data_IF_326803282556
#
_entry.id   IF_326803282556
#
_cell.length_a   1.000
_cell.length_b   1.000
_cell.length_c   1.000
_cell.angle_alpha   90.00
_cell.angle_beta   90.00
_cell.angle_gamma   90.00
#
_symmetry.space_group_name_H-M   'P 1'
#
loop_
_entity.id
_entity.type
_entity.pdbx_description
1 polymer ?
#
# COMPACT_ATOMS: atom_id res chain seq x y z
N UNK A 1 29.63 -4.28 -3.49
CA UNK A 1 28.83 -5.17 -2.54
C UNK A 1 27.77 -5.92 -3.52
N UNK A 2 26.59 -4.83 -4.09
CA UNK A 2 25.16 -4.95 -4.03
C UNK A 2 25.55 -5.57 -5.88
N UNK A 3 26.59 -5.49 -6.79
CA UNK A 3 26.20 -6.12 -8.05
C UNK A 3 27.09 -7.58 -7.94
N UNK A 4 27.70 -8.06 -6.96
CA UNK A 4 28.12 -9.53 -6.61
C UNK A 4 26.78 -10.01 -6.17
N UNK A 5 26.17 -9.53 -4.72
CA UNK A 5 24.93 -10.08 -4.25
C UNK A 5 23.62 -10.50 -5.23
N UNK A 6 23.70 -8.89 -6.46
CA UNK A 6 21.75 -9.76 -7.40
C UNK A 6 22.00 -10.59 -8.29
N UNK A 7 23.84 -11.07 -8.62
CA UNK A 7 23.82 -12.48 -9.58
C UNK A 7 23.80 -13.90 -8.48
N UNK A 8 24.11 -13.50 -7.04
CA UNK A 8 23.37 -14.76 -6.37
C UNK A 8 22.23 -14.85 -6.32
N UNK A 9 21.95 -13.86 -5.79
CA UNK A 9 19.92 -13.68 -6.06
C UNK A 9 19.36 -14.20 -6.59
N UNK A 10 19.83 -14.17 -8.20
CA UNK A 10 19.54 -14.28 -9.09
C UNK A 10 19.50 -15.86 -9.42
N UNK A 11 20.06 -16.51 -9.14
CA UNK A 11 20.39 -17.66 -9.48
C UNK A 11 19.93 -18.48 -8.42
N UNK A 12 19.87 -17.95 -7.06
CA UNK A 12 18.82 -18.61 -5.95
C UNK A 12 17.59 -18.69 -6.02
N UNK A 13 17.19 -17.89 -7.26
CA UNK A 13 15.09 -17.70 -6.87
C UNK A 13 15.08 -17.52 -5.55
N UNK A 14 15.85 -16.69 -4.79
CA UNK A 14 14.90 -16.01 -3.55
C UNK A 14 15.04 -14.62 -3.04
N UNK A 15 13.78 -14.55 -2.59
CA UNK A 15 13.45 -12.77 -1.95
C UNK A 15 14.31 -12.49 -1.01
N UNK A 16 15.35 -11.55 -1.87
CA UNK A 16 15.82 -10.27 -0.34
C UNK A 16 14.99 -9.32 -0.29
N UNK A 17 14.56 -9.62 1.45
CA UNK A 17 14.49 -7.98 2.05
C UNK A 17 15.38 -7.28 2.60
N UNK A 18 15.57 -6.29 2.28
CA UNK A 18 16.18 -4.98 2.95
C UNK A 18 16.04 -4.00 3.84
N UNK A 19 15.96 -4.07 5.37
CA UNK A 19 15.28 -3.51 6.43
C UNK A 19 16.43 -2.08 5.83
N UNK A 20 16.36 -1.01 6.28
CA UNK A 20 16.96 0.43 5.89
C UNK A 20 16.40 1.55 6.80
N UNK A 21 17.35 2.30 7.72
CA UNK A 21 16.56 3.71 8.20
C UNK A 21 16.78 4.28 7.43
N UNK A 22 15.68 5.56 7.89
CA UNK A 22 16.25 6.73 7.16
C UNK A 22 17.04 7.33 8.12
N UNK A 23 17.64 8.54 7.63
CA UNK A 23 18.52 9.61 8.27
C UNK A 23 18.39 11.10 7.85
N UNK A 24 18.10 12.09 8.42
CA UNK A 24 18.00 13.08 7.88
C UNK A 24 19.34 13.88 7.52
N UNK A 25 19.16 14.55 6.41
CA UNK A 25 20.46 15.32 6.10
C UNK A 25 20.51 16.67 6.45
N UNK A 26 21.21 17.08 7.12
CA UNK A 26 21.75 18.55 7.17
C UNK A 26 22.16 19.39 6.46
N UNK A 27 21.06 20.00 6.31
CA UNK A 27 21.37 21.97 5.43
C UNK A 27 20.24 21.27 4.03
N UNK A 28 19.69 20.72 4.15
CA UNK A 28 18.89 20.53 2.90
C UNK A 28 17.37 21.63 3.37
N UNK A 29 17.83 22.63 2.53
CA UNK A 29 16.43 23.57 2.52
C UNK A 29 15.65 23.29 2.02
N UNK A 30 15.31 22.82 0.51
CA UNK A 30 14.08 22.48 -0.08
C UNK A 30 14.66 20.83 -0.41
N UNK A 31 12.96 20.53 -0.95
CA UNK A 31 12.72 18.79 -0.88
C UNK A 31 12.88 17.98 0.44
N UNK A 32 12.97 16.73 0.36
CA UNK A 32 13.14 15.98 1.43
C UNK A 32 14.21 15.63 1.92
N UNK A 33 14.76 15.88 3.25
CA UNK A 33 15.87 15.40 3.98
C UNK A 33 16.10 14.26 4.11
N UNK A 34 15.15 13.46 4.14
CA UNK A 34 15.34 11.87 4.48
C UNK A 34 16.10 11.02 3.53
N UNK A 35 17.59 10.45 3.69
CA UNK A 35 18.16 9.88 3.24
C UNK A 35 18.24 8.07 3.91
N UNK A 36 18.66 7.58 2.54
CA UNK A 36 18.78 6.30 3.79
C UNK A 36 20.28 5.87 3.37
N UNK A 37 20.92 5.07 4.43
CA UNK A 37 22.04 4.99 4.80
C UNK A 37 22.50 3.74 3.78
N UNK A 38 24.04 3.71 3.14
CA UNK A 38 24.09 2.78 2.19
C UNK A 38 24.31 3.33 0.89
N UNK A 39 24.42 4.51 0.40
CA UNK A 39 24.23 5.28 -0.98
C UNK A 39 23.34 4.64 -1.80
N UNK A 40 23.17 5.37 -3.03
CA UNK A 40 22.32 5.33 -4.03
C UNK A 40 21.91 3.83 -4.88
N UNK A 41 23.02 2.85 -4.47
CA UNK A 41 22.67 1.74 -5.26
C UNK A 41 21.71 1.32 -5.06
N UNK A 42 21.58 0.91 -3.34
CA UNK A 42 20.19 0.31 -3.10
C UNK A 42 18.69 0.45 -3.73
N UNK A 43 18.50 1.70 -4.24
CA UNK A 43 17.46 2.33 -4.70
C UNK A 43 17.35 2.14 -5.90
N UNK A 44 18.72 1.81 -7.17
CA UNK A 44 18.61 1.35 -8.00
C UNK A 44 18.17 -0.02 -8.19
N UNK A 45 18.67 -1.01 -7.52
CA UNK A 45 18.75 -2.61 -7.58
C UNK A 45 17.53 -3.19 -7.32
N UNK A 46 16.79 -2.35 -6.14
CA UNK A 46 15.50 -2.82 -5.64
C UNK A 46 14.23 -2.87 -6.45
N UNK A 47 13.86 -3.94 -6.56
CA UNK A 47 12.47 -4.06 -7.52
C UNK A 47 10.94 -3.27 -6.85
N UNK A 48 10.80 -3.36 -5.75
CA UNK A 48 9.99 -2.85 -4.67
C UNK A 48 10.72 -2.05 -3.85
N UNK A 49 10.06 -1.03 -2.99
CA UNK A 49 10.62 -0.21 -2.07
C UNK A 49 9.46 0.46 -1.64
N UNK A 50 9.31 0.26 -0.50
CA UNK A 50 8.21 0.17 0.55
C UNK A 50 8.98 1.16 1.56
N UNK A 51 8.01 2.60 2.03
CA UNK A 51 8.33 3.34 2.90
C UNK A 51 7.16 2.89 4.32
N UNK A 52 7.91 2.39 5.72
CA UNK A 52 7.13 2.06 6.30
C UNK A 52 7.01 3.20 7.54
N UNK A 53 5.79 3.75 7.62
CA UNK A 53 5.87 5.42 9.15
C UNK A 53 4.96 4.62 9.94
N UNK A 54 5.03 4.69 11.13
CA UNK A 54 4.40 4.50 12.30
C UNK A 54 3.59 6.17 12.23
N UNK A 55 2.03 6.21 12.51
CA UNK A 55 1.46 7.20 12.31
C UNK A 55 1.21 7.70 13.84
N UNK A 56 0.80 7.03 14.67
CA UNK A 56 0.23 7.12 16.25
C UNK A 56 0.24 5.47 17.17
N UNK A 57 0.55 6.80 18.51
CA UNK A 57 0.43 5.10 19.18
C UNK A 57 -0.72 4.54 19.91
N UNK A 58 -1.19 3.26 19.84
CA UNK A 58 -2.58 2.66 20.29
C UNK A 58 -2.11 2.25 21.61
N UNK A 59 -2.79 2.73 22.30
CA UNK A 59 -3.36 3.07 23.85
C UNK A 59 -4.19 2.47 24.20
N UNK A 60 -4.11 1.83 25.70
CA UNK A 60 -5.17 0.99 26.45
C UNK A 60 -4.68 1.63 27.58
N UNK A 61 -5.73 2.93 27.86
CA UNK A 61 -5.77 3.73 29.16
C UNK A 61 -4.29 4.39 28.99
N UNK A 62 -3.85 4.52 30.32
CA UNK A 62 -2.14 4.94 30.17
C UNK A 62 -0.88 4.06 29.20
N UNK A 63 -1.27 2.85 29.11
CA UNK A 63 -0.31 1.46 28.34
C UNK A 63 -0.71 1.51 26.36
N UNK A 64 1.12 1.46 26.35
CA UNK A 64 1.12 1.73 24.89
C UNK A 64 0.82 0.42 24.35
N UNK A 65 0.16 -0.42 23.76
CA UNK A 65 -0.32 -1.44 23.52
C UNK A 65 -0.25 -2.07 21.82
N UNK A 66 0.45 -0.79 21.00
CA UNK A 66 0.87 -1.07 19.73
C UNK A 66 0.53 0.50 19.09
N UNK A 67 1.15 -0.20 17.53
CA UNK A 67 1.16 1.25 16.89
C UNK A 67 0.10 1.34 15.58
N UNK A 68 -0.41 2.02 15.26
CA UNK A 68 -0.87 2.50 14.06
C UNK A 68 0.10 2.40 12.90
N UNK A 69 0.51 2.25 11.62
CA UNK A 69 1.26 1.94 10.91
C UNK A 69 0.63 2.34 9.61
N UNK A 70 1.73 3.18 9.15
CA UNK A 70 1.23 3.05 7.12
C UNK A 70 2.39 2.96 6.68
N UNK A 71 2.01 2.31 5.36
CA UNK A 71 3.00 1.81 4.56
C UNK A 71 3.11 2.45 3.07
N UNK A 72 3.74 2.84 2.60
CA UNK A 72 3.94 3.22 1.30
C UNK A 72 4.69 2.38 0.09
N UNK A 73 3.94 2.14 -0.81
CA UNK A 73 4.66 1.65 -2.21
C UNK A 73 5.62 3.02 -2.39
N UNK A 74 6.77 3.35 -2.80
CA UNK A 74 7.42 4.77 -2.89
C UNK A 74 8.09 4.29 -4.50
N UNK A 75 8.63 2.90 -5.12
CA UNK A 75 9.11 2.47 -6.51
C UNK A 75 8.50 0.72 -6.47
N UNK A 76 7.67 0.38 -7.29
CA UNK A 76 7.49 -0.64 -7.70
C UNK A 76 7.86 -1.42 -9.66
N UNK A 77 8.67 -2.09 -9.72
CA UNK A 77 8.29 -2.61 -10.96
C UNK A 77 8.27 -3.80 -11.94
N UNK A 78 7.18 -4.40 -10.81
CA UNK A 78 6.34 -5.46 -11.56
C UNK A 78 5.06 -5.26 -10.73
N UNK A 79 3.95 -4.07 -10.43
CA UNK A 79 3.09 -3.42 -10.38
C UNK A 79 2.73 -2.18 -10.75
N UNK A 80 2.08 -1.27 -10.10
CA UNK A 80 1.37 -0.03 -10.22
C UNK A 80 2.17 0.55 -9.01
N UNK A 81 2.87 1.57 -8.26
CA UNK A 81 3.33 2.25 -7.92
C UNK A 81 2.67 2.77 -6.86
N UNK A 82 2.72 3.62 -5.85
CA UNK A 82 2.11 4.55 -5.19
C UNK A 82 1.21 4.16 -4.44
N UNK A 83 0.58 2.43 -3.99
CA UNK A 83 -0.26 2.36 -3.47
C UNK A 83 -0.16 2.85 -1.99
N UNK A 84 -0.91 2.73 -0.90
CA UNK A 84 -0.72 3.31 0.40
C UNK A 84 -1.56 1.86 1.15
N UNK A 85 -0.91 1.45 2.63
CA UNK A 85 -2.16 -0.16 3.05
C UNK A 85 -1.61 0.83 4.57
N UNK A 86 -2.63 1.21 5.65
CA UNK A 86 -2.89 1.55 6.83
C UNK A 86 -3.11 0.07 7.62
N UNK A 87 -2.23 -0.15 8.93
CA UNK A 87 -2.47 -1.23 9.60
C UNK A 87 -2.37 -0.92 11.34
N UNK A 88 -3.03 -1.65 12.17
CA UNK A 88 -2.93 -1.88 13.21
C UNK A 88 -1.45 -2.54 14.01
N UNK A 89 -0.34 -2.74 14.43
CA UNK A 89 0.74 -3.58 15.01
C UNK A 89 0.60 -3.41 16.24
N UNK A 90 0.28 -4.88 17.17
CA UNK A 90 0.20 -4.77 18.21
C UNK A 90 1.28 -5.84 18.97
N UNK A 91 1.90 -5.24 19.90
CA UNK A 91 3.00 -5.11 20.67
C UNK A 91 2.98 -6.90 21.22
N UNK A 92 3.66 -7.40 20.84
CA UNK A 92 3.23 -9.12 21.57
C UNK A 92 2.45 -10.12 20.15
N UNK A 93 1.51 -9.59 19.53
CA UNK A 93 0.74 -9.94 18.22
C UNK A 93 1.16 -9.76 16.99
N UNK A 94 1.80 -8.41 16.67
CA UNK A 94 1.66 -8.22 14.99
C UNK A 94 0.93 -7.31 14.61
N UNK A 95 0.48 -7.55 13.28
CA UNK A 95 -0.73 -6.99 12.55
C UNK A 95 -1.79 -8.02 13.13
N UNK A 96 -2.83 -6.80 13.70
CA UNK A 96 -4.07 -7.15 13.55
C UNK A 96 -4.83 -7.41 12.99
N UNK A 97 -5.21 -8.20 12.52
CA UNK A 97 -6.03 -9.34 11.38
C UNK A 97 -7.93 -8.66 11.98
N UNK A 98 -7.93 -8.38 13.41
CA UNK A 98 -9.37 -8.08 14.19
C UNK A 98 -9.95 -6.50 13.44
N UNK A 99 -8.64 -5.73 13.71
CA UNK A 99 -8.72 -4.06 13.42
C UNK A 99 -8.53 -3.82 11.80
N UNK A 100 -8.01 -4.36 10.59
CA UNK A 100 -8.29 -4.40 9.46
C UNK A 100 -9.62 -4.99 9.35
N UNK A 101 -10.47 -5.90 10.05
CA UNK A 101 -11.69 -6.71 9.60
C UNK A 101 -12.45 -5.36 9.49
N UNK A 102 -12.62 -4.77 10.96
CA UNK A 102 -13.61 -3.97 11.58
C UNK A 102 -13.54 -2.40 10.56
N UNK A 103 -11.78 -1.93 9.92
CA UNK A 103 -12.08 -0.83 8.82
C UNK A 103 -12.10 -0.95 7.92
N UNK A 104 -12.12 -2.53 7.14
CA UNK A 104 -12.17 -2.76 6.01
C UNK A 104 -13.96 -2.97 5.84
N UNK A 105 -14.25 -3.61 6.79
CA UNK A 105 -15.76 -3.98 6.86
C UNK A 105 -16.63 -2.49 6.96
N UNK A 106 -16.51 -1.45 7.38
CA UNK A 106 -16.92 -0.05 7.10
C UNK A 106 -16.38 -0.05 5.99
N UNK A 107 -15.26 0.73 5.62
CA UNK A 107 -14.82 0.69 4.04
C UNK A 107 -15.46 0.04 2.55
N UNK A 108 -15.80 -1.14 3.12
CA UNK A 108 -16.79 -1.67 1.93
C UNK A 108 -18.01 -2.40 2.33
N UNK A 109 -18.63 -1.10 3.36
CA UNK A 109 -20.04 -1.05 3.75
C UNK A 109 -20.96 -2.88 4.43
N UNK A 110 -19.88 -3.22 4.77
CA UNK A 110 -20.18 -4.88 5.68
C UNK A 110 -20.81 -4.48 6.58
N UNK A 111 -19.72 -3.88 7.09
CA UNK A 111 -20.03 -3.12 8.79
C UNK A 111 -20.47 -2.06 8.78
N UNK A 112 -21.53 -1.30 8.97
CA UNK A 112 -22.27 -0.22 9.65
C UNK A 112 -21.18 0.29 10.69
N UNK A 113 -21.35 1.73 10.86
CA UNK A 113 -20.74 2.45 11.70
C UNK A 113 -21.82 3.87 11.87
N UNK A 114 -22.61 3.64 13.54
CA UNK A 114 -23.68 4.46 13.49
C UNK A 114 -23.20 5.39 14.91
N UNK A 115 -22.55 6.47 15.01
CA UNK A 115 -21.05 7.38 15.90
C UNK A 115 -20.46 6.45 15.98
N UNK A 116 -20.62 6.21 17.69
CA UNK A 116 -19.82 5.14 18.51
C UNK A 116 -19.95 3.81 18.13
N UNK A 117 -21.07 3.54 17.62
CA UNK A 117 -21.79 1.88 17.53
C UNK A 117 -21.40 1.24 15.82
N UNK A 118 -21.02 -0.05 16.46
CA UNK A 118 -20.48 -0.85 15.11
C UNK A 118 -21.60 -2.08 15.52
N UNK A 119 -22.29 -2.18 13.91
CA UNK A 119 -23.12 -3.34 13.39
C UNK A 119 -23.11 -3.83 12.21
N UNK A 120 -23.43 -4.89 11.95
CA UNK A 120 -23.41 -5.85 10.91
C UNK A 120 -25.17 -6.39 10.74
N UNK A 121 -25.76 -5.93 9.47
CA UNK A 121 -27.35 -6.08 9.56
C UNK A 121 -27.74 -5.74 10.73
N UNK A 122 -28.28 -6.99 11.44
CA UNK A 122 -28.72 -6.83 12.40
C UNK A 122 -28.31 -7.23 13.80
N UNK A 123 -27.01 -7.90 13.97
CA UNK A 123 -26.12 -7.97 14.66
C UNK A 123 -25.41 -6.74 15.24
N UNK A 124 -25.39 -6.22 16.57
CA UNK A 124 -24.50 -5.46 17.41
C UNK A 124 -23.19 -6.10 17.49
N UNK A 125 -22.09 -5.57 16.92
CA UNK A 125 -20.96 -5.71 17.12
C UNK A 125 -19.99 -5.27 18.51
N UNK A 126 -20.56 -4.02 19.26
CA UNK A 126 -20.42 -3.28 20.34
C UNK A 126 -19.95 -1.79 19.87
N UNK A 127 -19.71 -1.11 21.28
CA UNK A 127 -19.47 0.31 21.04
C UNK A 127 -18.13 0.72 21.00
N UNK A 128 -17.78 1.33 20.29
CA UNK A 128 -16.37 1.18 19.71
C UNK A 128 -16.05 0.06 18.87
N UNK A 129 -14.26 1.03 18.24
CA UNK A 129 -13.61 0.29 17.19
C UNK A 129 -13.10 -0.88 18.64
N UNK A 130 -12.92 -1.11 19.84
CA UNK A 130 -12.13 -2.52 20.54
C UNK A 130 -13.20 -3.36 20.87
N UNK A 131 -14.16 -3.06 20.84
CA UNK A 131 -15.55 -3.82 21.41
C UNK A 131 -15.70 -4.90 20.09
N UNK A 132 -15.67 -4.13 18.98
CA UNK A 132 -16.19 -4.81 17.57
C UNK A 132 -14.69 -5.47 16.95
N UNK A 133 -13.22 -5.14 17.45
CA UNK A 133 -12.53 -5.99 17.45
C UNK A 133 -12.68 -7.43 17.84
N UNK A 134 -12.84 -7.38 19.64
CA UNK A 134 -13.25 -8.20 20.43
C UNK A 134 -14.09 -9.05 20.02
N UNK A 135 -15.71 -8.32 19.26
CA UNK A 135 -16.36 -9.55 18.88
C UNK A 135 -15.93 -10.24 17.89
N UNK A 136 -15.13 -9.60 17.10
CA UNK A 136 -14.31 -10.62 16.08
C UNK A 136 -13.37 -11.64 16.80
N UNK A 137 -12.42 -11.67 17.57
CA UNK A 137 -12.06 -12.36 18.27
C UNK A 137 -12.65 -13.48 19.09
N UNK A 138 -13.76 -13.53 19.71
CA UNK A 138 -14.74 -14.52 20.15
C UNK A 138 -15.74 -15.08 18.84
N UNK A 139 -15.80 -14.60 17.68
CA UNK A 139 -16.70 -14.75 16.71
C UNK A 139 -15.73 -15.05 15.34
N UNK A 140 -14.92 -16.18 16.00
CA UNK A 140 -13.86 -16.22 14.48
C UNK A 140 -14.24 -16.47 13.03
N UNK A 141 -15.83 -17.59 12.96
CA UNK A 141 -16.29 -18.11 11.99
C UNK A 141 -17.38 -16.47 11.22
N UNK A 142 -17.28 -15.82 12.00
CA UNK A 142 -17.97 -14.48 11.43
C UNK A 142 -16.86 -13.45 10.67
N UNK A 143 -15.97 -13.82 11.37
CA UNK A 143 -14.36 -13.13 10.92
C UNK A 143 -13.90 -13.41 9.65
N UNK A 144 -14.16 -14.58 9.57
CA UNK A 144 -13.41 -15.22 8.67
C UNK A 144 -14.77 -15.09 6.96
N UNK A 145 -16.11 -15.26 7.73
CA UNK A 145 -17.34 -14.59 6.35
C UNK A 145 -17.06 -13.46 5.97
N UNK A 146 -16.67 -12.26 6.53
CA UNK A 146 -16.35 -11.17 6.35
C UNK A 146 -15.09 -10.65 5.76
N UNK A 147 -14.21 -11.14 6.04
CA UNK A 147 -12.93 -11.69 5.15
C UNK A 147 -13.34 -12.04 3.70
N UNK A 148 -13.75 -12.82 3.66
CA UNK A 148 -14.38 -13.56 2.48
C UNK A 148 -15.25 -12.75 1.41
N UNK A 149 -16.12 -11.79 2.21
CA UNK A 149 -17.01 -10.48 1.19
C UNK A 149 -16.03 -9.54 1.28
N UNK A 150 -14.62 -9.58 1.70
CA UNK A 150 -14.28 -8.26 1.64
C UNK A 150 -13.00 -8.44 0.65
N UNK A 151 -12.47 -9.69 0.48
CA UNK A 151 -11.81 -10.29 -0.78
C UNK A 151 -12.59 -10.00 -2.18
N UNK A 152 -13.91 -10.35 -2.11
CA UNK A 152 -14.84 -10.79 -2.99
C UNK A 152 -14.39 -9.09 -3.41
N UNK A 153 -15.36 -8.35 -3.10
CA UNK A 153 -15.07 -6.24 -3.31
C UNK A 153 -14.05 -5.90 -3.71
N UNK A 154 -12.52 -6.15 -2.96
CA UNK A 154 -11.33 -5.90 -3.59
C UNK A 154 -11.37 -6.38 -4.83
N UNK A 155 -11.43 -7.49 -5.40
CA UNK A 155 -10.86 -8.16 -6.24
C UNK A 155 -12.16 -7.37 -7.35
N UNK A 156 -13.45 -7.65 -7.44
CA UNK A 156 -14.32 -6.55 -7.96
C UNK A 156 -13.59 -5.22 -8.35
N UNK A 157 -13.24 -4.32 -7.13
CA UNK A 157 -12.48 -2.98 -7.15
C UNK A 157 -11.60 -3.23 -8.44
N UNK A 158 -10.72 -4.25 -7.86
CA UNK A 158 -9.51 -4.36 -9.01
C UNK A 158 -10.00 -4.91 -10.45
N UNK A 159 -10.87 -5.17 -10.57
CA UNK A 159 -11.42 -5.79 -11.95
C UNK A 159 -11.69 -4.02 -13.26
N UNK A 160 -12.36 -3.32 -12.04
CA UNK A 160 -13.34 -2.34 -12.48
C UNK A 160 -12.19 -1.94 -12.88
N UNK A 161 -10.89 -0.91 -11.89
CA UNK A 161 -10.32 -0.35 -11.91
C UNK A 161 -9.19 -0.53 -13.38
N UNK A 162 -9.47 -2.28 -13.53
CA UNK A 162 -8.24 -2.76 -14.94
C UNK A 162 -8.98 -2.58 -16.14
N UNK A 163 -10.17 -2.46 -16.08
CA UNK A 163 -11.20 -2.13 -17.29
C UNK A 163 -10.87 -0.58 -17.71
N UNK A 164 -11.27 0.03 -17.10
CA UNK A 164 -11.23 1.70 -16.52
C UNK A 164 -9.64 2.22 -17.38
N UNK A 165 -8.60 1.62 -17.13
CA UNK A 165 -7.50 2.14 -17.44
C UNK A 165 -7.52 1.40 -18.57
N UNK A 166 -8.10 0.41 -19.05
CA UNK A 166 -7.73 -0.18 -20.41
C UNK A 166 -8.59 0.68 -21.76
N UNK A 167 -9.69 1.21 -21.35
CA UNK A 167 -10.56 2.49 -22.10
C UNK A 167 -9.89 3.36 -22.20
N UNK A 168 -9.49 3.81 -21.00
CA UNK A 168 -8.64 5.47 -21.08
C UNK A 168 -7.33 5.04 -22.08
N UNK A 169 -6.30 4.30 -22.38
CA UNK A 169 -5.09 3.84 -23.17
C UNK A 169 -5.99 3.84 -24.29
N UNK A 170 -7.23 3.17 -24.55
CA UNK A 170 -7.78 3.13 -26.21
C UNK A 170 -8.31 4.40 -26.74
N UNK A 171 -8.68 5.40 -25.90
CA UNK A 171 -9.12 6.66 -26.32
C UNK A 171 -8.37 7.80 -26.74
N UNK A 172 -6.80 7.29 -25.50
CA UNK A 172 -5.43 8.66 -25.67
C UNK A 172 -4.71 8.25 -26.98
N UNK A 173 -5.22 7.14 -27.41
CA UNK A 173 -4.35 6.37 -28.74
C UNK A 173 -5.29 7.47 -30.24
N UNK A 174 -6.81 6.97 -30.10
CA UNK A 174 -7.38 6.92 -30.79
C UNK A 174 -7.61 8.70 -30.92
N UNK A 175 -7.11 9.51 -30.14
CA UNK A 175 -7.24 11.30 -30.67
C UNK A 175 -5.14 11.97 -30.63
N UNK A 176 -4.23 10.86 -30.78
CA UNK A 176 -3.14 11.39 -31.37
C UNK A 176 -2.96 11.92 -32.89
N UNK A 177 -2.87 13.20 -32.93
CA UNK A 177 -2.92 14.13 -34.01
C UNK A 177 -1.40 13.54 -34.93
N UNK A 178 -2.39 12.80 -36.47
CA UNK A 178 -1.19 12.31 -37.41
C UNK A 178 -0.25 13.34 -37.63
N UNK A 179 1.01 12.99 -37.19
CA UNK A 179 1.88 13.67 -37.24
C UNK A 179 2.25 13.60 -38.82
N UNK A 180 2.21 15.09 -39.47
CA UNK A 180 2.48 15.04 -40.83
C UNK A 180 4.31 14.94 -41.25
N UNK A 181 4.19 13.91 -42.78
CA UNK A 181 5.82 13.81 -42.74
C UNK A 181 6.52 15.22 -43.26
N UNK A 182 7.25 15.54 -42.65
CA UNK A 182 8.30 16.70 -42.54
C UNK A 182 8.80 16.67 -44.42
N UNK A 183 8.44 17.48 -45.41
CA UNK A 183 9.27 17.62 -46.45
C UNK A 183 10.89 18.22 -47.01
N UNK A 184 11.16 17.24 -47.77
CA UNK A 184 13.01 17.67 -47.68
C UNK A 184 13.03 18.52 -47.79
N UNK A 185 14.41 19.36 -47.18
CA UNK A 185 15.13 20.23 -47.24
C UNK A 185 15.82 20.45 -48.56
N UNK A 186 15.92 21.09 -49.18
CA UNK A 186 17.09 21.93 -50.46
C UNK A 186 18.46 21.47 -50.20
N UNK A 187 18.96 20.78 -51.08
CA UNK A 187 20.65 20.61 -50.80
C UNK A 187 21.33 21.97 -51.58
N UNK A 188 21.65 23.07 -50.73
CA UNK A 188 22.25 23.73 -51.29
C UNK A 188 24.08 23.56 -51.55
N UNK A 189 23.87 23.31 -52.72
CA UNK A 189 25.76 23.49 -53.36
C UNK A 189 26.17 24.83 -53.29
N UNK A 190 27.49 24.95 -52.39
CA UNK A 190 28.17 25.74 -53.33
C UNK A 190 29.73 25.91 -52.17
#
# INVERSE_FOLDING_TARGET
AMRKLAGSIAKSQCVAIFINQLREKVGVIYGNPEVTTGGRALKFYASVRMEVRRMEHLKNGTELIGSHTRVKVVKNKVAPPFKEAEFDIMYGEGISRTSELVDLGVKYGLVNKSGAWFSMGDTRLGQGRDAAKQYFKEHPDIADAVQREIMIKVEEERSKNSAGAAVKLSESVATAPAEKPAAPKPSSAK
#
